data_IF_506339967864
#
_entry.id   IF_506339967864
#
_cell.length_a   1.000
_cell.length_b   1.000
_cell.length_c   1.000
_cell.angle_alpha   90.00
_cell.angle_beta   90.00
_cell.angle_gamma   90.00
#
_symmetry.space_group_name_H-M   'P 1'
#
loop_
_entity.id
_entity.type
_entity.pdbx_description
1 polymer ?
#
# COMPACT_ATOMS: atom_id res chain seq x y z
N UNK A 1 -6.66 4.58 -18.59
CA UNK A 1 -5.10 4.92 -18.16
C UNK A 1 -5.09 5.50 -16.42
N UNK A 2 -5.92 5.67 -15.95
CA UNK A 2 -6.00 6.16 -14.46
C UNK A 2 -5.82 4.66 -13.56
N UNK A 3 -6.50 3.81 -13.75
CA UNK A 3 -6.46 3.04 -13.46
C UNK A 3 -4.82 1.89 -13.19
N UNK A 4 -4.09 1.82 -14.31
CA UNK A 4 -2.88 1.01 -14.81
C UNK A 4 -2.02 2.01 -13.65
N UNK A 5 -2.18 3.49 -13.92
CA UNK A 5 -1.17 4.25 -12.96
C UNK A 5 -1.39 3.83 -11.77
N UNK A 6 -2.58 3.42 -11.05
CA UNK A 6 -2.93 3.16 -9.46
C UNK A 6 -2.26 1.81 -9.03
N UNK A 7 -2.19 0.65 -10.10
CA UNK A 7 -1.37 -0.78 -9.81
C UNK A 7 0.26 0.06 -9.68
N UNK A 8 0.47 0.36 -10.94
CA UNK A 8 1.90 0.74 -10.95
C UNK A 8 2.36 2.09 -9.21
N UNK A 9 1.43 2.53 -8.93
CA UNK A 9 1.98 3.11 -7.49
C UNK A 9 2.14 2.55 -6.74
N UNK A 10 1.52 1.45 -6.94
CA UNK A 10 0.91 0.53 -5.42
C UNK A 10 1.90 -0.67 -5.48
N UNK A 11 2.89 -1.39 -6.64
CA UNK A 11 4.00 -1.81 -7.72
C UNK A 11 5.11 -1.45 -6.90
N UNK A 12 4.87 -0.30 -7.21
CA UNK A 12 5.90 0.67 -6.75
C UNK A 12 6.20 1.22 -5.71
N UNK A 13 5.33 0.86 -4.30
CA UNK A 13 5.45 1.62 -3.27
C UNK A 13 6.25 0.29 -2.46
N UNK A 14 5.53 -0.98 -2.48
CA UNK A 14 5.98 -2.13 -2.73
C UNK A 14 7.96 -2.61 -2.62
N UNK A 15 8.09 -2.28 -4.64
CA UNK A 15 9.72 -1.81 -4.31
C UNK A 15 10.42 -0.58 -3.82
N UNK A 16 9.72 0.06 -3.49
CA UNK A 16 10.55 1.17 -2.87
C UNK A 16 10.63 0.67 -1.25
N UNK A 17 9.48 0.17 -0.56
CA UNK A 17 10.03 -1.20 0.75
C UNK A 17 10.62 -2.40 0.35
N UNK A 18 11.17 -2.66 -0.25
CA UNK A 18 11.97 -4.07 -0.48
C UNK A 18 12.94 -3.32 -1.01
N UNK A 19 13.60 -1.92 -1.95
CA UNK A 19 14.35 -1.55 -2.21
C UNK A 19 15.26 -0.68 -0.90
N UNK A 20 14.00 -0.54 -0.28
CA UNK A 20 14.65 0.21 1.42
C UNK A 20 15.61 -0.70 2.34
N UNK A 21 14.78 -1.78 2.36
CA UNK A 21 15.35 -2.89 3.35
C UNK A 21 16.62 -3.39 2.85
N UNK A 22 16.42 -3.47 1.21
CA UNK A 22 17.95 -4.05 0.26
C UNK A 22 18.91 -2.88 0.77
N UNK A 23 18.60 -1.50 0.98
CA UNK A 23 19.27 -0.30 1.40
C UNK A 23 20.13 -1.34 2.76
N UNK A 24 19.56 -1.25 3.49
CA UNK A 24 19.67 -1.18 5.45
C UNK A 24 20.36 -2.29 5.57
N UNK A 25 20.36 -3.83 4.47
CA UNK A 25 21.63 -4.97 4.39
C UNK A 25 22.38 -4.48 3.68
N UNK A 26 22.85 -3.34 2.97
CA UNK A 26 24.09 -2.68 2.24
C UNK A 26 25.02 -1.86 3.41
N UNK A 27 24.17 -0.57 4.01
CA UNK A 27 24.29 0.45 4.76
C UNK A 27 24.45 -0.12 6.04
N UNK A 28 25.63 -0.54 5.90
CA UNK A 28 26.28 -0.62 7.40
C UNK A 28 26.17 0.43 8.79
N UNK A 29 25.57 1.61 8.55
CA UNK A 29 25.56 2.83 9.23
C UNK A 29 24.24 3.51 9.86
N UNK A 30 22.88 2.75 9.33
CA UNK A 30 21.53 3.05 9.52
C UNK A 30 20.94 1.99 10.69
N UNK A 31 20.51 1.98 11.92
CA UNK A 31 19.25 1.32 12.40
C UNK A 31 18.59 1.22 11.93
N UNK A 32 18.36 0.03 12.56
CA UNK A 32 16.43 -1.01 11.91
C UNK A 32 15.65 0.38 12.29
N UNK A 33 15.49 0.81 12.92
CA UNK A 33 14.55 1.81 13.72
C UNK A 33 14.15 3.25 13.10
N UNK A 34 15.44 3.39 12.62
CA UNK A 34 15.77 4.67 11.74
C UNK A 34 14.91 4.63 10.42
N UNK A 35 15.47 3.65 9.50
CA UNK A 35 14.74 3.06 8.41
C UNK A 35 13.41 2.53 8.17
N UNK A 36 12.90 2.41 9.59
CA UNK A 36 11.33 1.90 9.89
C UNK A 36 10.59 3.23 10.02
N UNK A 37 11.08 4.14 10.34
CA UNK A 37 10.79 5.79 10.85
C UNK A 37 10.56 6.33 9.05
N UNK A 38 11.78 6.38 8.72
CA UNK A 38 11.46 7.12 7.28
C UNK A 38 10.74 6.09 6.68
N UNK A 39 10.63 4.80 6.57
CA UNK A 39 9.84 3.95 5.69
C UNK A 39 8.33 4.18 5.97
N UNK A 40 7.77 4.77 7.34
CA UNK A 40 6.30 5.07 7.93
C UNK A 40 6.39 6.40 6.94
N UNK A 41 7.03 7.40 7.29
CA UNK A 41 6.89 8.77 6.53
C UNK A 41 6.66 8.40 5.02
N UNK A 42 7.33 7.74 4.11
CA UNK A 42 7.42 7.68 2.58
C UNK A 42 6.24 7.10 2.66
N UNK A 43 5.45 5.92 3.40
CA UNK A 43 4.39 5.29 3.73
C UNK A 43 2.93 6.22 3.06
N UNK A 44 3.43 7.02 4.38
CA UNK A 44 2.27 7.71 4.56
C UNK A 44 2.38 9.13 3.21
N UNK A 45 3.34 9.74 3.22
CA UNK A 45 3.05 10.23 1.80
C UNK A 45 2.62 9.63 0.90
N UNK A 46 2.81 8.69 0.36
CA UNK A 46 2.17 7.72 -0.55
C UNK A 46 0.72 7.10 -0.71
N UNK A 47 0.48 7.22 0.47
CA UNK A 47 -1.10 6.94 0.95
C UNK A 47 -1.77 8.21 1.11
N UNK A 48 -1.54 9.06 0.94
CA UNK A 48 -2.04 10.49 1.42
C UNK A 48 -1.86 10.70 -0.13
N UNK A 49 -1.33 10.93 -1.55
CA UNK A 49 -1.20 10.92 -2.50
C UNK A 49 -2.20 10.12 -3.28
N UNK A 50 -1.74 8.70 -2.77
CA UNK A 50 -2.82 7.72 -3.66
C UNK A 50 -4.53 8.33 -3.07
N UNK A 51 -4.98 8.47 -1.77
CA UNK A 51 -6.18 9.03 -1.62
C UNK A 51 -6.44 10.08 -2.53
N UNK A 52 -5.24 11.50 -2.67
CA UNK A 52 -6.02 12.47 -3.49
C UNK A 52 -6.52 12.06 -4.47
N UNK A 53 -5.25 11.03 -4.90
CA UNK A 53 -5.43 10.45 -6.79
C UNK A 53 -7.10 10.17 -6.97
N UNK A 54 -7.42 9.14 -5.79
CA UNK A 54 -8.34 8.44 -5.97
C UNK A 54 -9.65 8.32 -5.38
N UNK A 55 -9.95 9.54 -4.52
CA UNK A 55 -11.33 9.73 -3.60
C UNK A 55 -12.23 9.96 -4.69
N UNK A 56 -12.51 9.95 -6.05
CA UNK A 56 -13.61 9.87 -6.55
C UNK A 56 -14.11 8.66 -7.52
N UNK A 57 -13.24 7.67 -7.96
CA UNK A 57 -13.28 6.53 -8.29
C UNK A 57 -13.57 5.47 -7.56
N UNK A 58 -12.94 5.40 -6.16
CA UNK A 58 -13.23 4.15 -5.57
C UNK A 58 -14.08 4.05 -4.38
N UNK A 59 -14.67 2.88 -3.89
CA UNK A 59 -16.16 2.46 -2.66
C UNK A 59 -15.34 3.40 -1.58
N UNK A 60 -15.98 4.17 -0.94
CA UNK A 60 -15.89 4.51 0.34
C UNK A 60 -15.20 3.45 1.38
N UNK A 61 -15.45 2.26 1.56
CA UNK A 61 -14.85 1.65 2.00
C UNK A 61 -12.74 1.23 2.00
N UNK A 62 -12.53 1.75 0.38
CA UNK A 62 -11.15 1.52 0.13
C UNK A 62 -10.86 2.82 0.98
N UNK A 63 -11.69 4.18 0.85
CA UNK A 63 -10.69 5.19 1.27
C UNK A 63 -10.38 5.29 3.03
N UNK A 64 -11.38 4.50 3.34
CA UNK A 64 -11.91 4.86 4.99
C UNK A 64 -10.36 3.64 5.48
N UNK A 65 -10.70 2.31 4.81
CA UNK A 65 -9.27 1.18 4.71
C UNK A 65 -7.65 2.31 5.40
N UNK A 66 -7.54 3.29 4.24
CA UNK A 66 -6.27 4.05 3.79
C UNK A 66 -6.48 4.86 4.54
N UNK A 67 -7.13 5.12 5.22
CA UNK A 67 -7.43 6.58 6.78
C UNK A 67 -6.69 5.65 7.56
N UNK A 68 -7.07 4.50 7.78
CA UNK A 68 -7.03 3.40 8.92
C UNK A 68 -5.95 3.23 9.07
N UNK A 69 -5.02 2.83 7.74
CA UNK A 69 -3.70 3.10 7.73
C UNK A 69 -2.70 3.82 7.92
N UNK A 70 -2.67 4.86 7.48
CA UNK A 70 -2.59 6.06 7.55
C UNK A 70 -2.32 6.63 8.88
N UNK A 71 -3.55 6.58 9.83
CA UNK A 71 -3.76 6.80 11.48
C UNK A 71 -2.94 5.48 12.11
N UNK A 72 -2.92 4.41 12.02
CA UNK A 72 -1.90 3.44 12.36
C UNK A 72 -0.68 3.75 12.20
N UNK A 73 0.10 4.37 11.02
CA UNK A 73 1.41 5.15 10.90
C UNK A 73 1.74 6.14 11.44
N UNK A 74 1.01 6.80 11.60
CA UNK A 74 0.92 8.05 12.47
C UNK A 74 1.88 7.63 14.43
N UNK A 75 0.46 7.00 14.21
CA UNK A 75 0.46 6.19 16.34
C UNK A 75 2.00 5.45 16.28
N UNK A 76 2.33 5.01 15.14
CA UNK A 76 3.58 4.25 15.18
C UNK A 76 4.95 4.93 16.06
N UNK A 77 4.99 6.06 15.11
CA UNK A 77 5.60 7.31 15.21
C UNK A 77 5.61 7.36 17.03
N UNK A 78 4.58 7.43 17.51
CA UNK A 78 4.29 7.33 18.65
C UNK A 78 4.47 6.20 19.65
N UNK A 79 4.49 5.26 19.34
CA UNK A 79 5.09 4.27 19.37
C UNK A 79 6.27 3.56 19.70
N UNK A 80 7.28 4.59 18.76
CA UNK A 80 8.62 4.66 18.97
C UNK A 80 9.34 5.38 20.18
N UNK A 81 9.07 6.43 20.68
CA UNK A 81 9.17 6.97 21.91
C UNK A 81 8.60 6.47 23.32
N UNK A 82 7.30 6.30 23.16
CA UNK A 82 7.00 5.43 24.37
C UNK A 82 7.21 3.41 24.63
N UNK A 83 7.32 2.98 23.76
CA UNK A 83 7.41 1.24 23.75
C UNK A 83 8.27 1.20 22.40
N UNK A 84 10.00 1.38 22.77
CA UNK A 84 10.37 1.35 21.32
C UNK A 84 10.75 0.06 21.28
N UNK A 85 10.43 -1.22 22.14
CA UNK A 85 11.09 -2.33 21.84
C UNK A 85 9.41 -3.70 20.91
N UNK A 86 8.33 -2.63 21.02
CA UNK A 86 7.38 -3.11 20.02
C UNK A 86 7.27 -2.23 18.76
N UNK A 87 8.11 -1.38 18.61
CA UNK A 87 8.36 -0.33 17.00
C UNK A 87 8.20 -1.32 15.95
N UNK A 88 9.38 -2.02 16.48
CA UNK A 88 10.23 -2.88 15.11
C UNK A 88 8.56 -4.17 14.59
N UNK A 89 8.09 -4.46 15.19
CA UNK A 89 7.13 -5.86 15.46
C UNK A 89 5.56 -5.19 15.02
N UNK A 90 5.46 -4.60 15.47
CA UNK A 90 4.39 -3.82 14.96
C UNK A 90 4.15 -2.64 13.66
N UNK A 91 5.41 -2.04 13.37
CA UNK A 91 6.04 -1.68 12.19
C UNK A 91 5.70 -2.73 10.42
N UNK A 92 6.48 -3.54 11.16
CA UNK A 92 6.33 -5.05 9.88
C UNK A 92 4.79 -5.50 9.73
N UNK A 93 4.09 -5.34 11.22
CA UNK A 93 2.41 -5.69 10.92
C UNK A 93 1.82 -4.68 10.17
N UNK A 94 1.59 -4.03 10.32
CA UNK A 94 1.13 -2.70 9.62
C UNK A 94 1.46 -2.95 8.23
N UNK A 95 2.90 -2.75 7.86
CA UNK A 95 3.42 -2.78 6.60
C UNK A 95 2.56 -4.29 5.81
N UNK A 96 3.10 -5.41 6.48
CA UNK A 96 1.95 -6.83 5.95
C UNK A 96 0.72 -6.55 5.71
N UNK A 97 0.05 -5.77 6.83
CA UNK A 97 -1.81 -5.80 6.44
C UNK A 97 -1.75 -4.94 5.31
N UNK A 98 -1.43 -4.17 5.17
CA UNK A 98 -1.31 -2.73 3.92
C UNK A 98 -0.79 -3.54 2.56
N UNK A 99 0.11 -4.16 2.73
CA UNK A 99 0.40 -5.49 1.71
C UNK A 99 -0.61 -5.85 1.19
N UNK A 100 -1.29 -6.84 2.24
CA UNK A 100 -2.04 -7.48 2.09
C UNK A 100 -3.64 -7.35 1.74
N UNK A 101 -4.14 -6.16 1.82
CA UNK A 101 -5.10 -5.41 1.48
C UNK A 101 -4.53 -4.75 0.23
N UNK A 102 -3.94 -4.24 -0.29
CA UNK A 102 -3.20 -3.58 -1.68
C UNK A 102 -3.66 -4.97 -2.75
N UNK A 103 -2.82 -6.50 -2.85
CA UNK A 103 -2.78 -7.34 -2.97
C UNK A 103 -4.07 -7.88 -3.08
N UNK A 104 -4.65 -8.08 -2.01
CA UNK A 104 -6.20 -8.41 -2.12
C UNK A 104 -6.86 -7.41 -3.23
N UNK A 105 -6.77 -6.53 -2.59
CA UNK A 105 -7.95 -5.58 -4.19
C UNK A 105 -7.65 -5.86 -5.39
N UNK A 106 -6.35 -5.40 -5.54
CA UNK A 106 -5.93 -5.96 -7.07
C UNK A 106 -5.96 -7.13 -8.05
N UNK A 107 -5.93 -8.30 -6.58
CA UNK A 107 -6.06 -9.71 -7.47
C UNK A 107 -8.33 -9.45 -7.74
N UNK A 108 -8.52 -9.29 -6.73
CA UNK A 108 -10.34 -9.02 -7.10
C UNK A 108 -10.28 -8.09 -8.26
N UNK A 109 -9.79 -6.85 -8.30
CA UNK A 109 -10.13 -6.68 -9.87
C UNK A 109 -9.62 -7.10 -11.22
N UNK A 110 -8.46 -7.72 -10.67
CA UNK A 110 -8.07 -8.66 -12.38
C UNK A 110 -9.17 -9.79 -12.46
N UNK A 111 -9.63 -10.18 -11.36
CA UNK A 111 -10.45 -11.19 -11.76
C UNK A 111 -11.96 -10.71 -12.35
N UNK A 112 -11.88 -9.56 -11.78
CA UNK A 112 -13.47 -8.54 -12.11
C UNK A 112 -13.09 -8.02 -13.75
N UNK A 113 -11.80 -7.70 -13.69
CA UNK A 113 -11.78 -7.59 -15.55
C UNK A 113 -11.45 -8.63 -16.27
N UNK A 114 -11.41 -9.69 -15.72
CA UNK A 114 -11.40 -11.00 -16.81
C UNK A 114 -12.67 -11.64 -16.85
N UNK A 115 -13.71 -10.87 -15.99
CA UNK A 115 -15.02 -11.38 -16.37
C UNK A 115 -15.78 -10.63 -16.96
N UNK A 116 -15.48 -9.31 -16.97
CA UNK A 116 -16.13 -8.55 -18.11
C UNK A 116 -15.87 -8.61 -19.59
N UNK A 117 -14.40 -8.90 -19.70
CA UNK A 117 -13.84 -9.38 -20.88
C UNK A 117 -14.49 -10.54 -21.61
N UNK A 118 -14.40 -11.81 -20.92
CA UNK A 118 -15.59 -13.17 -21.06
C UNK A 118 -16.73 -12.55 -21.17
N UNK A 119 -17.36 -11.75 -20.54
CA UNK A 119 -18.43 -11.35 -21.44
C UNK A 119 -18.81 -10.62 -22.44
N UNK A 120 -18.48 -9.91 -22.68
CA UNK A 120 -18.18 -8.99 -23.79
C UNK A 120 -17.42 -9.88 -25.06
N UNK A 121 -16.70 -11.36 -25.00
CA UNK A 121 -16.12 -11.98 -26.10
C UNK A 121 -17.87 -12.68 -26.33
N UNK A 122 -18.13 -12.92 -24.95
CA UNK A 122 -19.66 -14.03 -25.21
C UNK A 122 -20.69 -13.66 -25.43
N UNK A 123 -20.89 -11.75 -26.05
CA UNK A 123 -22.19 -11.45 -26.08
C UNK A 123 -22.13 -11.42 -27.58
N UNK A 124 -23.70 -12.12 -28.37
CA UNK A 124 -23.49 -12.55 -29.86
C UNK A 124 -23.86 -10.96 -29.89
N UNK A 125 -23.09 -10.70 -31.37
CA UNK A 125 -22.66 -9.17 -32.04
C UNK A 125 -24.08 -9.92 -33.10
N UNK A 126 -25.63 -9.30 -32.21
CA UNK A 126 -26.71 -9.18 -33.24
C UNK A 126 -26.54 -8.04 -34.37
N UNK A 127 -26.47 -8.64 -35.30
CA UNK A 127 -27.01 -7.86 -36.33
C UNK A 127 -28.49 -7.36 -36.42
#
# INVERSE_FOLDING_TARGET
MKERLNTSIHAISLIMVAAGLAWVVWSSQTGMHEMLTYLILLLIGAEILSLYLIKNIYPESHTTFKVGIIAALVILIGVKTMMPSLFTPLTLTVFAVNYLYNFYTDTKRRKGTLKKKIQVKAKPRGR
#
